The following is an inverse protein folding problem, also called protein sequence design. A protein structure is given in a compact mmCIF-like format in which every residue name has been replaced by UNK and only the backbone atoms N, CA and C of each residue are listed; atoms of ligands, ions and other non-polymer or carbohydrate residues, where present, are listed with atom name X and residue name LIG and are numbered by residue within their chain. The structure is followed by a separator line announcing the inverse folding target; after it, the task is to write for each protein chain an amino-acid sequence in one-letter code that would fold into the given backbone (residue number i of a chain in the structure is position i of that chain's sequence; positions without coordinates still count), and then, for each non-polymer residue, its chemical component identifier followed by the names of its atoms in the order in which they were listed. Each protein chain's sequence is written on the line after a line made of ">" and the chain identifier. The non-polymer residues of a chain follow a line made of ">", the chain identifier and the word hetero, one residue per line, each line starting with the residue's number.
data_IF_102549634202
#
_entry.id   IF_102549634202
#
_cell.length_a   1.000
_cell.length_b   1.000
_cell.length_c   1.000
_cell.angle_alpha   90.00
_cell.angle_beta   90.00
_cell.angle_gamma   90.00
#
_symmetry.space_group_name_H-M   'P 1'
#
loop_
_entity.id
_entity.type
_entity.pdbx_description
1 polymer ?
#
# COMPACT_ATOMS: atom_id res chain seq x y z
N UNK A 1 -17.14 -1.91 14.51
CA UNK A 1 -14.92 -2.19 13.99
C UNK A 1 -14.88 -0.71 14.80
N UNK A 2 -14.02 -0.85 15.40
CA UNK A 2 -12.91 0.25 15.70
C UNK A 2 -12.30 0.55 14.78
N UNK A 3 -12.38 2.09 13.98
CA UNK A 3 -11.36 2.88 13.11
C UNK A 3 -10.28 2.34 13.16
N UNK A 4 -9.91 2.30 11.83
CA UNK A 4 -8.48 2.19 11.64
C UNK A 4 -7.71 3.37 12.57
N UNK A 5 -6.22 2.60 13.11
CA UNK A 5 -5.66 3.53 14.15
C UNK A 5 -4.76 4.53 13.62
N UNK A 6 -5.26 4.76 12.51
CA UNK A 6 -4.59 6.29 11.93
C UNK A 6 -5.36 6.60 10.80
N UNK A 7 -5.12 7.65 10.10
CA UNK A 7 -5.72 8.83 9.22
C UNK A 7 -5.75 7.75 7.77
N UNK A 8 -6.13 7.20 6.92
CA UNK A 8 -6.36 6.95 5.50
C UNK A 8 -6.04 7.43 4.56
N UNK A 9 -6.20 8.92 4.36
CA UNK A 9 -5.68 10.17 3.58
C UNK A 9 -4.17 10.45 4.06
N UNK A 10 -3.89 10.03 5.24
CA UNK A 10 -2.50 10.36 5.46
C UNK A 10 -1.42 9.37 4.96
N UNK A 11 -2.12 7.96 5.56
CA UNK A 11 -1.09 6.91 4.76
C UNK A 11 -1.24 6.66 2.97
N UNK A 12 -2.15 7.34 2.06
CA UNK A 12 -1.92 7.31 1.33
C UNK A 12 -1.48 8.43 0.01
N UNK A 13 -1.57 9.70 1.14
CA UNK A 13 -0.31 10.48 1.05
C UNK A 13 0.70 10.54 1.06
N UNK A 14 1.19 9.03 1.73
CA UNK A 14 2.32 8.97 2.08
C UNK A 14 2.71 9.97 3.09
N UNK A 15 2.30 10.88 3.75
CA UNK A 15 2.39 11.43 5.08
C UNK A 15 2.73 11.05 6.53
N UNK A 16 1.82 9.91 6.44
CA UNK A 16 2.30 9.15 7.78
C UNK A 16 3.76 9.00 8.00
N UNK A 17 3.77 9.40 9.66
CA UNK A 17 5.58 9.54 10.06
C UNK A 17 5.84 8.31 10.76
N UNK A 18 5.04 7.25 11.05
CA UNK A 18 6.45 5.96 11.40
C UNK A 18 6.32 5.12 10.36
N UNK A 19 7.62 4.56 10.58
CA UNK A 19 8.25 3.89 9.32
C UNK A 19 7.23 2.84 8.57
N UNK A 20 6.12 2.57 8.11
CA UNK A 20 5.44 1.74 7.86
C UNK A 20 6.15 1.99 6.25
N UNK A 21 5.98 0.31 5.17
CA UNK A 21 5.72 0.48 3.90
C UNK A 21 5.01 0.78 3.41
N UNK A 22 4.78 1.42 2.08
CA UNK A 22 3.34 1.29 1.19
C UNK A 22 3.48 0.94 -0.04
N UNK A 23 2.73 0.16 -0.55
CA UNK A 23 3.05 -0.14 -2.10
C UNK A 23 1.48 -0.06 -2.46
N UNK A 24 1.53 0.63 -3.52
CA UNK A 24 0.55 0.66 -4.67
C UNK A 24 0.55 -0.34 -5.72
N UNK A 25 -0.68 -1.20 -6.25
CA UNK A 25 -1.14 -1.61 -7.38
C UNK A 25 -2.63 -1.11 -7.48
N UNK A 26 -2.19 -1.01 -9.34
CA UNK A 26 -3.15 -0.51 -9.68
C UNK A 26 -4.46 -0.89 -10.06
N UNK A 27 -4.80 -2.50 -9.98
CA UNK A 27 -6.02 -3.29 -10.17
C UNK A 27 -5.56 -4.59 -9.21
N UNK A 28 -6.62 -5.76 -9.48
CA UNK A 28 -6.59 -6.61 -8.83
C UNK A 28 -7.20 -7.83 -9.78
N UNK A 29 -6.16 -8.44 -10.27
CA UNK A 29 -6.67 -9.30 -12.14
C UNK A 29 -4.89 -11.02 -10.95
N UNK A 30 -4.89 -11.73 -11.98
CA UNK A 30 -4.21 -13.10 -11.72
C UNK A 30 -2.63 -12.84 -11.99
N UNK A 31 -2.69 -11.75 -12.47
CA UNK A 31 -1.03 -11.33 -12.62
C UNK A 31 -0.74 -10.18 -11.48
N UNK A 32 -1.25 -9.20 -11.09
CA UNK A 32 -1.26 -8.63 -9.82
C UNK A 32 -1.20 -9.54 -8.36
N UNK A 33 -2.20 -10.65 -8.31
CA UNK A 33 -2.16 -11.48 -6.97
C UNK A 33 -0.53 -11.96 -6.87
N UNK A 34 0.21 -12.58 -7.96
CA UNK A 34 1.52 -13.28 -7.66
C UNK A 34 1.86 -12.19 -6.59
N UNK A 35 2.46 -11.07 -7.48
CA UNK A 35 3.12 -9.74 -6.89
C UNK A 35 2.46 -9.19 -5.33
N UNK A 36 1.19 -9.25 -5.01
CA UNK A 36 1.07 -8.80 -3.89
C UNK A 36 1.80 -9.89 -2.91
N UNK A 37 1.27 -11.28 -3.28
CA UNK A 37 1.89 -11.95 -2.53
C UNK A 37 3.59 -11.98 -1.92
N UNK A 38 4.23 -11.44 -3.19
CA UNK A 38 5.31 -11.28 -2.76
C UNK A 38 6.06 -10.24 -2.10
N UNK A 39 5.08 -9.17 -2.29
CA UNK A 39 4.84 -7.78 -1.54
C UNK A 39 4.50 -8.45 -0.04
N UNK A 40 4.00 -9.15 0.40
CA UNK A 40 3.60 -9.85 1.53
C UNK A 40 4.81 -10.83 2.03
N UNK A 41 5.33 -10.79 1.83
CA UNK A 41 6.11 -12.11 1.71
C UNK A 41 7.57 -11.08 2.33
N UNK A 42 7.99 -9.92 1.30
CA UNK A 42 8.67 -9.03 1.96
C UNK A 42 8.72 -8.35 2.91
N UNK A 43 6.93 -7.80 3.26
CA UNK A 43 6.96 -7.33 4.68
C UNK A 43 7.16 -8.33 6.12
N UNK A 44 6.47 -9.46 5.59
CA UNK A 44 6.37 -10.18 6.94
C UNK A 44 7.94 -10.67 7.24
N UNK A 45 9.23 -10.84 6.18
CA UNK A 45 10.72 -10.97 6.34
C UNK A 45 11.67 -9.80 6.24
N UNK A 46 11.06 -8.94 6.77
CA UNK A 46 11.57 -7.56 6.82
C UNK A 46 12.62 -7.31 8.24
N UNK A 47 13.87 -7.90 8.21
CA UNK A 47 14.43 -8.07 9.45
C UNK A 47 14.85 -6.62 10.05
N UNK A 48 14.43 -5.55 9.15
CA UNK A 48 14.36 -3.88 10.35
C UNK A 48 13.43 -4.03 11.05
N UNK A 49 12.60 -4.96 11.30
CA UNK A 49 11.26 -5.16 11.98
C UNK A 49 10.62 -3.62 12.48
N UNK A 50 10.38 -3.28 10.58
CA UNK A 50 9.27 -2.09 10.58
C UNK A 50 8.12 -2.26 10.61
N UNK A 51 7.50 -3.63 11.87
CA UNK A 51 6.37 -3.64 11.81
C UNK A 51 5.49 -4.24 10.55
N UNK A 52 5.92 -4.65 9.80
CA UNK A 52 5.16 -4.67 8.18
C UNK A 52 5.10 -3.51 7.30
N UNK A 53 3.75 -3.47 6.77
CA UNK A 53 3.11 -2.38 5.70
C UNK A 53 1.70 -2.86 5.35
N UNK A 54 1.60 -1.92 3.93
CA UNK A 54 0.22 -1.42 3.98
C UNK A 54 0.80 -1.80 1.88
N UNK A 55 -0.46 -2.24 1.72
CA UNK A 55 -0.41 -2.84 0.13
C UNK A 55 -2.58 -1.99 -0.28
N UNK A 56 -2.17 -1.42 -0.98
CA UNK A 56 -3.22 -0.51 -1.63
C UNK A 56 -3.55 -0.64 -3.02
N UNK A 57 -4.67 -1.49 -3.44
CA UNK A 57 -5.14 -2.10 -4.34
C UNK A 57 -6.33 -0.77 -5.10
N UNK A 58 -6.14 -0.59 -6.32
CA UNK A 58 -6.90 0.14 -7.50
C UNK A 58 -6.27 1.69 -7.69
N UNK A 59 -4.55 1.71 -7.00
CA UNK A 59 -4.24 3.43 -7.22
C UNK A 59 -2.49 2.65 -8.14
N UNK A 60 -2.76 4.00 -8.59
CA UNK A 60 -1.26 3.73 -9.73
C UNK A 60 -0.28 4.64 -8.94
N UNK A 61 0.85 4.19 -9.42
CA UNK A 61 2.23 4.91 -8.78
C UNK A 61 3.12 5.57 -9.72
N UNK A 62 3.50 6.52 -9.65
CA UNK A 62 4.72 6.95 -10.37
C UNK A 62 5.70 6.98 -9.38
N UNK A 63 6.82 6.70 -9.39
CA UNK A 63 8.38 7.24 -8.36
C UNK A 63 7.88 7.12 -6.83
N UNK A 64 7.25 5.78 -7.08
CA UNK A 64 6.66 5.10 -5.67
C UNK A 64 5.91 6.44 -4.70
N UNK A 65 4.92 7.35 -5.64
CA UNK A 65 3.95 8.17 -4.97
C UNK A 65 2.66 8.11 -5.59
N UNK A 66 1.85 8.03 -5.22
CA UNK A 66 0.30 7.97 -5.50
C UNK A 66 -0.41 8.28 -6.70
N UNK A 67 -1.16 7.65 -7.38
CA UNK A 67 -1.57 9.18 -8.79
C UNK A 67 -3.01 8.76 -8.23
N UNK A 68 -3.46 10.21 -7.92
CA UNK A 68 -4.99 10.39 -7.33
C UNK A 68 -5.96 10.89 -8.41
N UNK A 69 -7.33 11.01 -8.83
CA UNK A 69 -7.49 9.94 -8.10
C UNK A 69 -7.62 8.21 -8.28
N UNK A 70 -8.01 7.38 -7.36
CA UNK A 70 -7.83 6.40 -7.59
C UNK A 70 -8.66 5.75 -9.00
N UNK A 71 -7.79 4.66 -10.04
CA UNK A 71 -8.53 4.27 -10.95
C UNK A 71 -10.15 4.05 -10.89
N UNK A 72 -10.77 4.77 -11.83
CA UNK A 72 -12.19 4.67 -12.06
C UNK A 72 -13.15 4.45 -10.90
N UNK A 73 -12.96 5.53 -10.06
CA UNK A 73 -13.44 6.77 -9.34
C UNK A 73 -13.61 8.05 -10.32
N UNK A 74 -14.49 8.89 -11.06
CA UNK A 74 -15.06 10.12 -11.39
C UNK A 74 -16.05 10.66 -10.82
#
# INVERSE_FOLDING_TARGET
>A
MPGLPFNLEDLISLRYNEGNQVEFKSTWNKQIKADVIRTICAFANDLLNMNGGYIILGVEEEGGRPILPPRGLD
#
